data_IF_316779498641
#
_entry.id   IF_316779498641
#
_cell.length_a   1.000
_cell.length_b   1.000
_cell.length_c   1.000
_cell.angle_alpha   90.00
_cell.angle_beta   90.00
_cell.angle_gamma   90.00
#
_symmetry.space_group_name_H-M   'P 1'
#
loop_
_entity.id
_entity.type
_entity.pdbx_description
1 polymer ?
#
# COMPACT_ATOMS: atom_id res chain seq x y z
N UNK A 1 1.94 -6.40 -18.59
CA UNK A 1 2.64 -5.09 -18.77
C UNK A 1 2.92 -4.29 -17.67
N UNK A 2 3.65 -4.42 -16.83
CA UNK A 2 3.95 -3.53 -15.86
C UNK A 2 4.54 -2.22 -15.97
N UNK A 3 3.57 -1.10 -15.77
CA UNK A 3 4.45 -0.02 -16.02
C UNK A 3 5.71 0.25 -14.92
N UNK A 4 6.60 -0.17 -14.84
CA UNK A 4 7.88 0.44 -13.83
C UNK A 4 7.68 1.92 -13.89
N UNK A 5 6.99 2.55 -12.72
CA UNK A 5 7.56 3.83 -12.79
C UNK A 5 8.77 4.18 -12.25
N UNK A 6 9.25 4.65 -13.06
CA UNK A 6 11.02 5.40 -12.77
C UNK A 6 10.91 6.36 -12.13
N UNK A 7 11.62 5.74 -10.67
CA UNK A 7 12.02 6.81 -9.95
C UNK A 7 12.99 7.54 -10.66
N UNK A 8 12.86 8.90 -11.05
CA UNK A 8 13.99 9.93 -11.44
C UNK A 8 14.37 10.59 -9.94
N UNK A 9 16.15 10.32 -10.28
CA UNK A 9 16.64 10.69 -9.19
C UNK A 9 16.72 12.11 -9.35
N UNK A 10 15.97 13.20 -8.73
CA UNK A 10 16.14 14.49 -8.61
C UNK A 10 17.30 14.38 -7.22
N UNK A 11 18.54 14.54 -7.49
CA UNK A 11 19.75 15.02 -6.30
C UNK A 11 18.77 16.33 -5.53
N UNK A 12 18.37 17.47 -6.20
CA UNK A 12 18.01 18.73 -5.39
C UNK A 12 16.37 18.45 -4.65
N UNK A 13 16.08 16.89 -4.68
CA UNK A 13 14.99 16.95 -3.61
C UNK A 13 14.96 16.04 -2.00
N UNK A 14 16.25 15.89 -2.00
CA UNK A 14 16.85 15.86 -0.67
C UNK A 14 16.98 16.86 0.11
N UNK A 15 17.34 17.97 -0.45
CA UNK A 15 17.43 19.05 0.27
C UNK A 15 15.98 20.00 0.97
N UNK A 16 15.15 19.72 -0.65
CA UNK A 16 13.77 20.54 0.01
C UNK A 16 12.78 19.26 1.05
N UNK A 17 13.11 18.23 0.93
CA UNK A 17 12.12 17.50 1.96
C UNK A 17 13.00 17.23 3.19
N UNK A 18 13.93 17.28 2.94
CA UNK A 18 14.50 17.69 4.43
C UNK A 18 14.40 19.08 5.57
N UNK A 19 13.65 20.09 4.77
CA UNK A 19 13.51 21.65 4.95
C UNK A 19 11.94 21.30 4.85
N UNK A 20 10.80 20.62 4.36
CA UNK A 20 9.67 20.62 4.24
C UNK A 20 9.33 19.53 5.95
N UNK A 21 10.19 18.53 5.67
CA UNK A 21 10.07 18.07 7.37
C UNK A 21 9.78 18.80 8.45
N UNK A 22 11.46 19.34 8.77
CA UNK A 22 11.99 20.52 9.98
C UNK A 22 10.38 21.17 9.83
N UNK A 23 10.28 21.78 9.07
CA UNK A 23 9.10 23.12 9.04
C UNK A 23 7.92 22.38 9.47
N UNK A 24 7.61 21.34 9.00
CA UNK A 24 6.45 20.42 9.55
C UNK A 24 5.89 20.40 10.84
N UNK A 25 7.58 19.39 11.06
CA UNK A 25 7.78 19.01 12.44
C UNK A 25 7.75 19.96 13.61
N UNK A 26 8.24 21.04 13.15
CA UNK A 26 8.27 22.41 14.44
C UNK A 26 6.30 22.87 14.17
N UNK A 27 5.64 23.05 13.25
CA UNK A 27 4.32 23.08 13.54
C UNK A 27 3.64 22.56 13.95
N UNK A 28 4.11 20.85 14.03
CA UNK A 28 3.06 19.79 14.59
C UNK A 28 3.52 20.35 15.83
N UNK A 29 4.90 20.52 16.81
CA UNK A 29 5.26 20.71 17.94
C UNK A 29 4.67 21.79 18.76
N UNK A 30 4.31 23.31 17.86
CA UNK A 30 3.76 24.42 18.63
C UNK A 30 2.64 24.73 18.35
N UNK A 31 1.61 23.82 17.98
CA UNK A 31 0.15 23.59 17.84
C UNK A 31 -0.32 22.11 18.54
N UNK A 32 0.77 21.69 19.08
CA UNK A 32 1.03 21.09 19.98
C UNK A 32 0.10 19.40 19.81
N UNK A 33 0.29 19.20 18.44
CA UNK A 33 -0.34 17.59 17.74
C UNK A 33 0.15 16.67 18.31
N UNK A 34 -0.28 15.51 18.89
CA UNK A 34 -0.43 14.28 19.61
C UNK A 34 0.33 12.98 18.15
N UNK A 35 0.96 12.02 18.19
CA UNK A 35 0.40 10.75 17.26
C UNK A 35 -0.52 10.39 17.33
N UNK A 36 -1.71 10.75 18.10
CA UNK A 36 -3.45 10.36 18.54
C UNK A 36 -3.86 10.85 16.78
N UNK A 37 -3.68 12.30 16.73
CA UNK A 37 -4.16 13.34 15.62
C UNK A 37 -3.60 13.27 14.34
N UNK A 38 -2.45 12.18 13.94
CA UNK A 38 -1.88 11.79 12.60
C UNK A 38 -2.65 10.95 12.20
N UNK A 39 -3.32 10.83 11.01
CA UNK A 39 -3.68 10.04 10.23
C UNK A 39 -3.32 9.19 8.53
N UNK A 40 -2.59 8.14 8.91
CA UNK A 40 -1.99 7.46 7.39
C UNK A 40 -3.49 7.01 6.77
N UNK A 41 -3.14 6.94 5.70
CA UNK A 41 -4.15 6.23 4.90
C UNK A 41 -3.34 5.43 3.86
N UNK A 42 -3.72 4.47 3.32
CA UNK A 42 -3.37 3.62 2.01
C UNK A 42 -4.19 2.63 1.60
N UNK A 43 -4.13 2.26 0.12
CA UNK A 43 -4.50 1.44 -0.55
C UNK A 43 -3.80 0.07 -0.81
N UNK A 44 -4.32 -1.04 0.11
CA UNK A 44 -4.07 -2.72 -0.33
C UNK A 44 -5.09 -3.15 -1.12
N UNK A 45 -4.49 -3.89 -2.22
CA UNK A 45 -5.00 -4.80 -2.62
C UNK A 45 -4.64 -6.56 -2.71
N UNK A 46 -5.68 -7.06 -1.87
CA UNK A 46 -5.93 -8.49 -1.83
C UNK A 46 -5.83 -9.02 -2.69
N UNK A 47 -5.04 -10.40 -3.36
CA UNK A 47 -5.54 -11.47 -4.01
C UNK A 47 -6.78 -12.01 -3.74
N UNK A 48 -8.04 -12.03 -3.67
CA UNK A 48 -9.04 -12.96 -3.28
C UNK A 48 -8.74 -14.34 -4.19
N UNK A 49 -9.36 -15.17 -3.62
CA UNK A 49 -9.66 -16.64 -4.49
C UNK A 49 -8.39 -16.99 -5.50
N UNK A 50 -7.18 -16.95 -5.06
CA UNK A 50 -5.60 -16.36 -6.08
C UNK A 50 -5.81 -18.53 -5.71
N UNK A 51 -5.70 -19.12 -6.52
CA UNK A 51 -4.73 -20.42 -6.49
C UNK A 51 -3.69 -20.62 -5.89
N UNK A 52 -2.88 -21.26 -5.16
CA UNK A 52 -1.58 -21.58 -4.98
C UNK A 52 -0.57 -21.93 -6.04
N UNK A 53 0.46 -20.82 -6.72
CA UNK A 53 1.06 -21.39 -7.71
C UNK A 53 1.58 -22.68 -8.06
N UNK A 54 1.70 -23.24 -7.24
CA UNK A 54 2.16 -24.88 -7.26
C UNK A 54 0.93 -25.53 -6.65
N UNK A 55 -0.32 -25.77 -7.53
CA UNK A 55 -1.35 -27.05 -7.78
C UNK A 55 -0.79 -27.99 -8.25
N UNK A 56 -0.63 -29.10 -7.28
CA UNK A 56 -1.34 -30.72 -7.51
C UNK A 56 -1.70 -30.81 -8.49
N UNK A 57 -1.65 -30.26 -9.87
CA UNK A 57 -3.29 -30.28 -10.11
C UNK A 57 -3.10 -31.58 -10.56
N UNK A 58 -4.22 -32.32 -11.09
CA UNK A 58 -4.40 -33.74 -11.52
C UNK A 58 -3.83 -33.77 -12.61
N UNK A 59 -3.98 -34.67 -13.13
CA UNK A 59 -3.63 -35.04 -14.73
C UNK A 59 -4.62 -34.55 -15.58
N UNK A 60 -6.09 -34.56 -14.87
CA UNK A 60 -7.03 -34.23 -16.03
C UNK A 60 -6.71 -32.60 -15.89
N UNK A 61 -6.49 -31.92 -15.04
CA UNK A 61 -6.11 -30.56 -15.14
C UNK A 61 -5.30 -29.70 -16.57
N UNK A 62 -4.53 -30.73 -16.21
CA UNK A 62 -3.00 -30.90 -16.81
C UNK A 62 -3.10 -30.91 -18.21
N UNK A 63 -4.47 -31.33 -18.57
CA UNK A 63 -4.78 -31.81 -20.59
C UNK A 63 -6.15 -30.74 -20.81
N UNK A 64 -6.23 -29.67 -19.73
CA UNK A 64 -6.80 -28.40 -20.13
C UNK A 64 -6.67 -27.07 -21.15
N UNK A 65 -6.78 -26.87 -22.75
CA UNK A 65 -6.14 -25.86 -22.83
C UNK A 65 -6.79 -24.33 -22.12
N UNK A 66 -6.14 -23.84 -21.85
CA UNK A 66 -6.65 -22.19 -21.66
C UNK A 66 -7.35 -22.09 -20.05
N UNK A 67 -6.96 -22.79 -18.46
CA UNK A 67 -7.29 -22.30 -17.59
C UNK A 67 -6.82 -21.52 -17.23
N UNK A 68 -7.56 -19.91 -17.51
CA UNK A 68 -6.98 -18.48 -17.22
C UNK A 68 -7.35 -18.65 -15.58
N UNK A 69 -6.82 -18.71 -14.71
CA UNK A 69 -6.91 -18.66 -13.37
C UNK A 69 -7.31 -17.12 -12.93
N UNK A 70 -8.82 -17.37 -12.53
CA UNK A 70 -9.09 -15.91 -12.17
C UNK A 70 -8.67 -15.20 -11.23
N UNK A 71 -7.57 -14.31 -10.90
CA UNK A 71 -7.31 -13.28 -10.06
C UNK A 71 -8.05 -12.39 -9.48
N UNK A 72 -9.43 -12.92 -8.82
CA UNK A 72 -10.30 -11.99 -8.23
C UNK A 72 -9.10 -11.14 -7.29
N UNK A 73 -9.55 -10.06 -6.81
CA UNK A 73 -8.60 -8.84 -5.90
C UNK A 73 -9.57 -8.15 -5.28
N UNK A 74 -9.71 -8.24 -4.14
CA UNK A 74 -9.96 -6.76 -3.67
C UNK A 74 -9.45 -5.96 -2.97
N UNK A 75 -9.78 -4.84 -3.03
CA UNK A 75 -9.29 -3.87 -2.80
C UNK A 75 -9.69 -3.22 -1.51
N UNK A 76 -8.67 -2.60 -0.25
CA UNK A 76 -9.00 -2.70 0.80
C UNK A 76 -8.57 -1.06 1.23
N UNK A 77 -8.89 -0.22 1.65
CA UNK A 77 -8.29 0.95 2.56
C UNK A 77 -7.96 1.04 3.73
N UNK A 78 -6.94 1.05 3.82
CA UNK A 78 -6.62 0.94 5.57
C UNK A 78 -6.72 2.56 5.94
N UNK A 79 -7.39 2.67 7.20
CA UNK A 79 -6.31 4.07 7.89
C UNK A 79 -6.24 3.91 9.20
N UNK A 80 -5.54 4.29 9.80
CA UNK A 80 -5.05 4.36 11.11
C UNK A 80 -3.99 5.50 11.52
N UNK A 81 -4.47 6.01 12.80
CA UNK A 81 -3.46 7.12 13.61
C UNK A 81 -1.91 6.32 13.64
N UNK A 82 -1.25 7.50 13.88
CA UNK A 82 0.27 7.41 13.55
C UNK A 82 0.64 6.46 15.38
N UNK A 83 -0.20 6.78 16.52
CA UNK A 83 0.13 5.84 17.57
C UNK A 83 -0.23 4.17 17.30
N UNK A 84 -1.40 3.93 16.49
CA UNK A 84 -1.93 2.54 16.08
C UNK A 84 -2.70 2.29 16.99
N UNK A 85 -3.24 3.25 17.77
CA UNK A 85 -4.72 3.26 18.97
C UNK A 85 -5.83 3.29 18.21
N UNK A 86 -6.14 4.20 16.98
CA UNK A 86 -7.50 3.80 16.30
C UNK A 86 -7.48 3.74 14.99
N UNK A 87 -8.71 2.56 14.37
CA UNK A 87 -8.35 2.82 13.13
C UNK A 87 -9.76 3.15 12.71
N UNK A 88 -9.79 4.17 11.65
CA UNK A 88 -11.13 4.57 10.66
C UNK A 88 -11.23 3.80 9.85
N UNK A 89 -12.68 3.24 9.41
CA UNK A 89 -13.49 2.85 8.64
C UNK A 89 -13.05 3.81 7.24
N UNK A 90 -12.40 3.09 6.18
CA UNK A 90 -12.52 3.59 4.90
C UNK A 90 -12.63 3.01 3.86
N UNK A 91 -13.16 3.27 2.67
CA UNK A 91 -14.33 2.98 2.01
C UNK A 91 -13.04 2.77 0.86
#
# INVERSE_FOLDING_TARGET
>A
MADTIGSESLSGGKNSAHKFKETFLQHVEEEGYSRDDAYIIDETRVNWKALPRKTLASKRESTAPGLKVSKERVTDMACANASGTHALHCL
#
